data_IF_303799591251
#
_entry.id   IF_303799591251
#
_cell.length_a   1.000
_cell.length_b   1.000
_cell.length_c   1.000
_cell.angle_alpha   90.00
_cell.angle_beta   90.00
_cell.angle_gamma   90.00
#
_symmetry.space_group_name_H-M   'P 1'
#
loop_
_entity.id
_entity.type
_entity.pdbx_description
1 polymer ?
#
# COMPACT_ATOMS: atom_id res chain seq x y z
N UNK A 1 4.20 17.05 21.88
CA UNK A 1 4.25 15.50 21.40
C UNK A 1 3.72 14.89 22.29
N UNK A 2 2.53 13.54 21.34
CA UNK A 2 1.77 12.95 22.22
C UNK A 2 1.39 11.18 21.35
N UNK A 3 0.51 10.89 22.44
CA UNK A 3 0.52 9.01 21.66
C UNK A 3 0.72 9.31 20.27
N UNK A 4 -0.59 9.61 19.04
CA UNK A 4 -0.33 9.08 17.65
C UNK A 4 1.32 9.40 17.48
N UNK A 5 1.75 10.29 17.54
CA UNK A 5 3.22 10.87 17.17
C UNK A 5 3.99 9.12 17.80
N UNK A 6 3.44 8.70 18.70
CA UNK A 6 5.07 7.75 19.28
C UNK A 6 4.05 6.92 18.24
N UNK A 7 3.13 6.33 18.09
CA UNK A 7 2.55 5.35 17.02
C UNK A 7 3.03 5.52 15.57
N UNK A 8 3.00 6.78 15.31
CA UNK A 8 3.74 7.22 13.77
C UNK A 8 5.27 6.36 13.49
N UNK A 9 6.30 6.93 15.16
CA UNK A 9 7.48 6.77 14.79
C UNK A 9 7.41 4.91 15.26
N UNK A 10 6.36 4.34 15.97
CA UNK A 10 6.74 3.02 15.65
C UNK A 10 6.52 2.24 14.76
N UNK A 11 5.55 3.00 14.11
CA UNK A 11 4.97 1.86 12.99
C UNK A 11 6.16 2.27 11.37
N UNK A 12 6.92 3.19 11.70
CA UNK A 12 7.92 3.58 10.50
C UNK A 12 9.43 2.79 11.22
N UNK A 13 9.45 2.61 12.49
CA UNK A 13 10.44 2.01 12.67
C UNK A 13 10.33 0.78 12.99
N UNK A 14 9.14 0.03 13.51
CA UNK A 14 9.20 -1.27 13.16
C UNK A 14 9.23 -1.92 11.27
N UNK A 15 8.55 -0.88 10.44
CA UNK A 15 8.82 -1.22 9.17
C UNK A 15 10.27 -1.38 8.83
N UNK A 16 11.28 -0.55 8.96
CA UNK A 16 12.44 -0.17 9.01
C UNK A 16 13.46 -2.14 9.61
N UNK A 17 12.75 -2.01 10.70
CA UNK A 17 13.32 -3.15 11.77
C UNK A 17 12.79 -4.75 11.06
N UNK A 18 11.60 -4.80 10.40
CA UNK A 18 10.81 -6.03 9.93
C UNK A 18 12.02 -5.75 8.13
N UNK A 19 12.20 -4.51 8.02
CA UNK A 19 13.29 -4.76 6.44
C UNK A 19 14.45 -5.12 6.51
N UNK A 20 15.27 -4.73 7.95
CA UNK A 20 16.77 -5.59 8.25
C UNK A 20 16.70 -6.94 8.44
N UNK A 21 15.82 -7.28 8.86
CA UNK A 21 15.40 -8.67 9.08
C UNK A 21 15.24 -9.33 7.85
N UNK A 22 14.22 -8.76 6.69
CA UNK A 22 14.30 -9.75 5.60
C UNK A 22 15.32 -9.52 4.85
N UNK A 23 15.71 -8.69 4.60
CA UNK A 23 16.33 -7.57 3.70
C UNK A 23 15.62 -6.64 2.21
N UNK A 24 16.52 -6.27 1.88
CA UNK A 24 15.75 -5.13 0.40
C UNK A 24 15.68 -5.80 -0.64
N UNK A 25 16.09 -6.99 -1.12
CA UNK A 25 15.46 -8.01 -2.08
C UNK A 25 14.27 -8.45 -1.83
N UNK A 26 14.06 -9.15 -0.43
CA UNK A 26 12.79 -9.38 -0.48
C UNK A 26 11.80 -8.72 -0.38
N UNK A 27 12.00 -7.60 -0.01
CA UNK A 27 10.87 -6.85 0.07
C UNK A 27 10.71 -5.87 -1.16
N UNK A 28 11.40 -5.73 -2.44
CA UNK A 28 11.21 -5.12 -3.44
C UNK A 28 10.32 -6.61 -4.29
N UNK A 29 10.88 -7.76 -4.31
CA UNK A 29 10.37 -8.78 -5.12
C UNK A 29 8.32 -8.93 -4.43
N UNK A 30 8.57 -8.83 -3.35
CA UNK A 30 7.08 -8.83 -2.61
C UNK A 30 6.38 -7.65 -3.80
N UNK A 31 6.85 -6.38 -3.31
CA UNK A 31 6.32 -5.54 -3.96
C UNK A 31 5.76 -5.60 -5.13
N UNK A 32 6.82 -5.72 -5.76
CA UNK A 32 6.59 -6.21 -7.10
C UNK A 32 5.23 -7.74 -7.55
N UNK A 33 6.39 -8.39 -7.00
CA UNK A 33 5.01 -9.68 -7.63
C UNK A 33 3.58 -8.92 -7.00
N UNK A 34 3.50 -8.07 -6.11
CA UNK A 34 1.84 -7.81 -5.93
C UNK A 34 1.24 -6.95 -6.88
N UNK A 35 2.00 -6.09 -7.37
CA UNK A 35 1.63 -5.26 -8.72
C UNK A 35 1.51 -5.99 -10.09
N UNK A 36 2.57 -7.38 -10.24
CA UNK A 36 2.24 -8.03 -10.86
C UNK A 36 0.98 -9.22 -10.94
N UNK A 37 0.66 -9.46 -9.79
CA UNK A 37 -0.57 -10.47 -9.48
C UNK A 37 -1.89 -9.40 -9.28
N UNK A 38 -1.68 -8.32 -9.30
CA UNK A 38 -2.97 -7.31 -9.55
C UNK A 38 -2.94 -7.09 -10.79
N UNK A 39 -2.22 -6.75 -12.00
CA UNK A 39 -1.96 -6.29 -13.01
C UNK A 39 -1.98 -7.59 -14.03
N UNK A 40 -1.79 -8.86 -14.09
CA UNK A 40 -1.90 -10.38 -14.56
C UNK A 40 -3.48 -10.49 -14.00
N UNK A 41 -3.74 -10.16 -13.01
CA UNK A 41 -5.23 -10.69 -12.38
C UNK A 41 -6.16 -9.97 -13.30
N UNK A 42 -6.28 -8.51 -13.34
CA UNK A 42 -7.03 -7.47 -14.04
C UNK A 42 -7.21 -7.54 -15.51
N UNK A 43 -5.68 -8.09 -16.07
CA UNK A 43 -6.00 -8.18 -17.53
C UNK A 43 -6.27 -9.67 -18.54
N UNK A 44 -6.28 -10.56 -17.64
CA UNK A 44 -6.40 -11.74 -18.39
C UNK A 44 -7.51 -12.34 -17.08
N UNK A 45 -8.16 -12.15 -16.49
CA UNK A 45 -9.22 -12.72 -15.81
C UNK A 45 -9.84 -13.04 -16.49
N UNK A 46 -10.58 -12.38 -17.55
CA UNK A 46 -11.56 -12.27 -18.83
C UNK A 46 -11.38 -13.55 -19.26
N UNK A 47 -10.39 -14.13 -20.02
CA UNK A 47 -9.48 -15.32 -20.63
C UNK A 47 -10.00 -16.33 -19.77
N UNK A 48 -9.18 -16.18 -18.01
CA UNK A 48 -9.71 -17.37 -17.91
C UNK A 48 -10.85 -17.70 -17.03
N UNK A 49 -11.59 -16.84 -16.96
CA UNK A 49 -12.68 -17.47 -16.76
C UNK A 49 -13.80 -18.05 -17.76
N UNK A 50 -13.63 -18.15 -18.97
CA UNK A 50 -13.82 -19.28 -19.78
C UNK A 50 -13.41 -20.65 -19.30
N UNK A 51 -12.34 -20.59 -18.86
CA UNK A 51 -12.26 -22.05 -18.23
C UNK A 51 -13.17 -22.55 -17.43
N UNK A 52 -13.24 -22.16 -16.70
CA UNK A 52 -14.36 -22.19 -15.41
C UNK A 52 -15.69 -22.90 -15.52
N UNK A 53 -16.05 -23.67 -14.80
CA UNK A 53 -17.49 -24.48 -15.00
C UNK A 53 -18.81 -23.72 -14.82
N UNK A 54 -19.58 -24.15 -16.21
CA UNK A 54 -20.80 -23.48 -16.31
C UNK A 54 -21.71 -23.00 -15.21
N UNK A 55 -21.35 -23.99 -14.38
CA UNK A 55 -22.21 -24.06 -12.49
C UNK A 55 -22.13 -22.59 -11.93
N UNK A 56 -20.79 -21.92 -12.53
CA UNK A 56 -20.99 -20.37 -11.96
C UNK A 56 -21.92 -19.54 -12.60
N UNK A 57 -23.29 -19.62 -12.55
CA UNK A 57 -23.74 -19.20 -13.94
C UNK A 57 -23.68 -17.14 -13.38
N UNK A 58 -23.17 -16.62 -12.39
CA UNK A 58 -22.79 -15.16 -12.37
C UNK A 58 -21.71 -14.73 -12.78
N UNK A 59 -21.78 -14.19 -14.26
CA UNK A 59 -20.36 -13.74 -14.64
C UNK A 59 -19.88 -13.16 -13.82
N UNK A 60 -19.95 -12.05 -13.26
CA UNK A 60 -19.57 -11.56 -11.78
C UNK A 60 -18.55 -12.43 -10.91
N UNK A 61 -18.85 -13.12 -10.67
CA UNK A 61 -18.36 -14.02 -9.95
C UNK A 61 -17.61 -14.74 -10.60
N UNK A 62 -17.58 -15.46 -11.66
CA UNK A 62 -16.98 -15.88 -12.54
C UNK A 62 -15.81 -15.40 -12.61
N UNK A 63 -15.69 -13.99 -12.75
CA UNK A 63 -14.31 -13.00 -13.85
C UNK A 63 -13.56 -12.93 -11.64
N UNK A 64 -14.50 -12.65 -10.68
CA UNK A 64 -13.75 -12.59 -9.36
C UNK A 64 -12.96 -13.64 -9.02
N UNK A 65 -13.80 -14.85 -9.51
CA UNK A 65 -12.97 -16.35 -9.02
C UNK A 65 -11.74 -16.44 -10.11
N UNK A 66 -11.70 -16.24 -11.33
CA UNK A 66 -10.73 -16.36 -12.02
C UNK A 66 -9.65 -14.87 -11.79
N UNK A 67 -9.84 -13.70 -11.72
CA UNK A 67 -9.28 -12.87 -11.15
C UNK A 67 -8.19 -13.52 -10.05
N UNK A 68 -9.29 -14.04 -9.24
CA UNK A 68 -8.52 -14.33 -7.66
C UNK A 68 -7.43 -15.72 -7.67
N UNK A 69 -7.82 -16.47 -8.84
CA UNK A 69 -6.90 -17.74 -9.22
C UNK A 69 -5.62 -17.73 -9.58
N UNK A 70 -5.75 -16.46 -10.73
CA UNK A 70 -4.68 -15.85 -11.49
C UNK A 70 -3.52 -15.28 -10.40
N UNK A 71 -4.52 -14.06 -9.55
CA UNK A 71 -3.87 -13.65 -8.38
C UNK A 71 -2.54 -13.93 -7.74
N UNK A 72 -3.77 -15.54 -6.89
CA UNK A 72 -2.65 -16.18 -5.86
C UNK A 72 -1.52 -16.61 -6.53
N UNK A 73 -1.97 -17.44 -7.78
CA UNK A 73 -0.58 -18.11 -8.41
C UNK A 73 0.15 -17.36 -8.52
N UNK A 74 0.22 -16.01 -9.05
CA UNK A 74 1.29 -14.76 -9.20
C UNK A 74 1.65 -14.64 -8.30
N UNK A 75 1.53 -14.48 -6.85
CA UNK A 75 1.83 -14.32 -5.39
C UNK A 75 2.57 -15.81 -5.07
N UNK A 76 2.09 -17.00 -5.56
CA UNK A 76 3.10 -18.05 -5.28
C UNK A 76 4.17 -18.37 -5.94
N UNK A 77 4.70 -18.01 -7.12
CA UNK A 77 5.08 -17.71 -8.04
C UNK A 77 6.24 -16.87 -7.70
N UNK A 78 5.81 -15.97 -7.60
CA UNK A 78 6.33 -14.50 -7.82
C UNK A 78 7.32 -14.35 -6.03
N UNK A 79 6.68 -15.19 -4.80
CA UNK A 79 7.02 -15.28 -3.76
C UNK A 79 8.24 -16.23 -3.57
N UNK A 80 7.80 -17.53 -4.67
CA UNK A 80 9.33 -18.34 -4.23
C UNK A 80 10.55 -17.89 -5.27
N UNK A 81 10.03 -16.94 -6.23
CA UNK A 81 11.06 -16.54 -7.07
C UNK A 81 11.92 -15.42 -5.98
N UNK A 82 11.04 -14.54 -5.48
CA UNK A 82 11.54 -13.54 -4.16
C UNK A 82 12.22 -14.42 -2.93
N UNK A 83 12.04 -15.44 -2.79
CA UNK A 83 13.15 -16.56 -2.19
C UNK A 83 14.25 -17.14 -2.99
N UNK A 84 14.52 -16.94 -3.79
CA UNK A 84 15.66 -17.86 -4.40
C UNK A 84 16.42 -16.28 -4.61
N UNK A 85 15.78 -15.33 -5.04
CA UNK A 85 16.50 -14.23 -5.60
C UNK A 85 17.31 -13.99 -3.75
N UNK A 86 16.73 -13.80 -3.17
CA UNK A 86 17.11 -13.68 -1.51
C UNK A 86 18.31 -14.57 -0.78
N UNK A 87 18.47 -15.81 -1.75
CA UNK A 87 19.21 -16.79 -1.00
C UNK A 87 20.47 -16.55 -2.17
N UNK A 88 20.20 -16.08 -3.27
CA UNK A 88 21.30 -16.12 -4.07
C UNK A 88 22.71 -14.81 -3.64
N UNK A 89 21.77 -13.63 -3.37
CA UNK A 89 22.08 -12.34 -2.30
C UNK A 89 23.06 -12.83 -1.13
N UNK A 90 22.17 -14.05 -0.47
CA UNK A 90 23.00 -14.11 0.64
C UNK A 90 24.12 -14.70 0.45
N UNK A 91 24.14 -16.08 -0.73
CA UNK A 91 25.47 -16.62 -1.67
C UNK A 91 26.60 -15.66 -1.87
N UNK A 92 26.38 -14.58 -2.30
CA UNK A 92 27.47 -13.69 -2.49
C UNK A 92 28.01 -13.12 -2.01
N UNK A 93 27.93 -13.32 0.03
CA UNK A 93 28.01 -12.26 0.76
C UNK A 93 27.91 -10.95 0.97
N UNK A 94 26.64 -10.41 -0.09
CA UNK A 94 26.42 -8.84 -0.14
C UNK A 94 25.59 -8.94 0.78
N UNK A 95 25.02 -10.19 1.96
CA UNK A 95 23.85 -10.02 2.63
C UNK A 95 23.95 -8.80 3.97
N UNK A 96 24.95 -8.18 4.21
CA UNK A 96 25.02 -6.57 4.97
C UNK A 96 24.78 -5.27 4.25
N UNK A 97 24.97 -5.33 2.67
CA UNK A 97 24.19 -4.47 1.77
C UNK A 97 22.73 -4.24 1.55
N UNK A 98 22.46 -5.22 1.42
CA UNK A 98 20.91 -5.91 1.33
C UNK A 98 20.10 -5.17 2.44
N UNK A 99 20.37 -6.18 3.68
CA UNK A 99 19.96 -5.74 4.83
C UNK A 99 20.25 -4.13 5.29
N UNK A 100 21.11 -2.85 4.85
CA UNK A 100 21.36 -1.67 5.04
C UNK A 100 20.13 -0.98 4.50
N UNK A 101 19.96 -1.35 2.49
CA UNK A 101 19.22 -0.97 1.99
C UNK A 101 18.00 -1.41 1.98
N UNK A 102 17.72 -2.42 3.13
CA UNK A 102 16.43 -3.08 3.35
C UNK A 102 16.18 -1.81 4.24
N UNK A 103 16.24 -1.75 5.40
CA UNK A 103 16.31 -0.58 6.23
C UNK A 103 15.61 0.91 5.86
N UNK A 104 16.89 1.28 4.86
CA UNK A 104 16.20 2.35 4.32
C UNK A 104 14.74 2.07 3.58
N UNK A 105 14.45 1.19 2.67
CA UNK A 105 13.48 0.69 1.76
C UNK A 105 12.20 0.77 3.01
N UNK A 106 12.47 -0.09 3.75
CA UNK A 106 10.87 0.07 5.37
C UNK A 106 11.40 0.99 5.83
N UNK A 107 12.23 1.73 6.09
CA UNK A 107 11.54 3.37 6.76
C UNK A 107 10.87 4.22 5.90
N UNK A 108 11.31 4.15 4.30
CA UNK A 108 10.23 5.46 3.16
C UNK A 108 8.97 4.50 3.31
N UNK A 109 9.04 3.15 3.08
CA UNK A 109 7.91 2.06 3.12
C UNK A 109 6.79 2.74 4.69
N UNK A 110 7.49 2.67 5.42
CA UNK A 110 6.87 3.28 7.10
C UNK A 110 6.20 4.27 6.80
N UNK A 111 6.80 5.82 5.98
CA UNK A 111 6.13 7.24 5.67
C UNK A 111 5.03 6.79 4.95
N UNK A 112 5.46 6.01 3.34
CA UNK A 112 4.39 5.79 3.03
C UNK A 112 3.15 5.55 3.90
N UNK A 113 3.27 3.69 4.27
CA UNK A 113 2.16 3.87 5.21
C UNK A 113 1.82 4.98 6.02
N UNK A 114 2.29 5.28 6.66
CA UNK A 114 1.83 6.31 7.86
C UNK A 114 1.01 7.97 6.98
N UNK A 115 1.94 8.15 6.23
CA UNK A 115 1.15 8.83 4.76
C UNK A 115 -0.17 8.56 4.48
N UNK A 116 0.02 7.36 4.19
CA UNK A 116 -1.84 7.24 3.72
C UNK A 116 -2.65 6.57 4.77
N UNK A 117 -2.25 6.56 6.05
CA UNK A 117 -2.85 6.64 7.22
C UNK A 117 -3.83 7.88 7.42
N UNK A 118 -2.26 8.72 7.53
CA UNK A 118 -3.26 10.44 7.75
C UNK A 118 -3.94 10.89 6.43
N UNK A 119 -3.58 10.38 5.18
CA UNK A 119 -4.76 10.78 4.42
C UNK A 119 -6.11 10.31 4.29
N UNK A 120 -6.35 8.91 4.69
CA UNK A 120 -7.55 8.23 5.02
C UNK A 120 -7.90 9.55 5.90
N UNK A 121 -7.56 9.32 7.36
CA UNK A 121 -7.92 9.81 8.35
C UNK A 121 -8.30 11.29 8.25
N UNK A 122 -8.13 12.04 7.09
CA UNK A 122 -8.18 13.87 6.50
C UNK A 122 -9.63 13.76 6.19
N UNK A 123 -9.85 12.22 5.32
CA UNK A 123 -11.36 11.77 5.19
C UNK A 123 -12.38 11.76 6.13
N UNK A 124 -12.03 11.92 7.13
CA UNK A 124 -13.13 11.50 8.47
C UNK A 124 -13.16 12.92 9.37
N UNK A 125 -14.04 12.58 10.58
CA UNK A 125 -14.17 13.02 11.64
C UNK A 125 -12.52 13.88 12.47
N UNK A 126 -11.92 12.53 12.54
CA UNK A 126 -10.45 12.70 13.20
C UNK A 126 -9.70 13.79 13.13
N UNK A 127 -9.76 14.79 12.39
CA UNK A 127 -8.89 16.24 12.18
C UNK A 127 -9.22 16.96 13.25
N UNK A 128 -10.60 17.12 13.58
CA UNK A 128 -10.94 17.76 14.74
C UNK A 128 -10.85 17.40 16.17
N UNK A 129 -10.20 16.48 16.20
CA UNK A 129 -9.68 15.81 17.59
C UNK A 129 -8.36 16.59 18.21
N UNK A 130 -8.52 16.61 19.28
CA UNK A 130 -7.66 17.71 20.35
C UNK A 130 -6.27 16.98 20.13
N UNK A 131 -6.11 15.76 20.43
CA UNK A 131 -5.07 15.01 19.96
C UNK A 131 -4.18 14.87 18.52
N UNK A 132 -4.91 15.21 17.64
CA UNK A 132 -4.76 14.77 15.99
C UNK A 132 -4.51 16.65 15.73
N UNK A 133 -4.71 17.30 16.05
CA UNK A 133 -4.17 18.82 16.58
C UNK A 133 -2.76 19.07 17.11
N UNK A 134 -2.84 18.62 18.33
CA UNK A 134 -1.69 18.84 19.45
C UNK A 134 -0.21 18.23 18.54
N UNK A 135 -0.61 17.01 17.68
CA UNK A 135 0.46 16.31 16.97
C UNK A 135 1.20 17.44 16.28
N UNK A 136 2.69 16.57 16.87
CA UNK A 136 4.15 17.09 15.72
C UNK A 136 4.34 16.76 14.34
N UNK A 137 3.86 15.54 14.05
CA UNK A 137 4.21 14.80 13.16
C UNK A 137 2.81 14.49 12.08
N UNK A 138 1.44 14.75 12.79
CA UNK A 138 0.25 15.11 11.61
C UNK A 138 0.43 16.13 10.36
N UNK A 139 1.47 17.90 10.85
CA UNK A 139 2.02 18.47 9.67
C UNK A 139 2.57 18.10 8.71
N UNK A 140 3.66 17.55 9.17
CA UNK A 140 4.60 16.69 8.48
C UNK A 140 4.45 15.32 7.25
N UNK A 141 3.44 14.59 7.82
CA UNK A 141 2.66 14.12 7.06
C UNK A 141 1.53 14.62 6.21
N UNK A 142 1.02 15.55 6.40
CA UNK A 142 0.05 15.97 5.24
C UNK A 142 0.57 16.95 4.54
N UNK A 143 2.25 17.28 4.44
CA UNK A 143 2.88 18.34 3.88
C UNK A 143 3.19 16.76 2.72
N UNK A 144 3.54 15.61 3.10
CA UNK A 144 3.54 14.20 2.39
C UNK A 144 2.67 14.11 1.32
N UNK A 145 1.55 13.96 1.86
CA UNK A 145 0.35 13.32 1.49
C UNK A 145 -0.06 14.72 0.17
N UNK A 146 0.22 15.96 0.54
CA UNK A 146 -0.19 16.75 -0.45
C UNK A 146 0.98 16.85 -1.82
N UNK A 147 2.24 16.45 -1.74
CA UNK A 147 3.04 16.06 -2.28
C UNK A 147 3.20 14.88 -3.33
N UNK A 148 2.29 13.87 -2.69
CA UNK A 148 1.83 12.87 -3.38
C UNK A 148 1.04 12.92 -4.08
N UNK A 149 -0.09 13.90 -3.82
CA UNK A 149 -1.32 13.90 -4.37
C UNK A 149 -1.11 14.54 -5.46
N UNK A 150 0.07 15.51 -5.24
CA UNK A 150 0.52 16.06 -6.45
C UNK A 150 0.76 15.08 -7.78
N UNK A 151 1.65 14.43 -7.79
CA UNK A 151 1.82 13.16 -8.54
C UNK A 151 0.57 12.86 -9.17
N UNK A 152 -0.10 12.68 -8.84
CA UNK A 152 -1.01 12.07 -9.18
C UNK A 152 -1.71 12.58 -10.76
N UNK A 153 -2.11 12.05 -11.57
CA UNK A 153 -2.97 12.60 -13.24
C UNK A 153 -3.96 13.73 -12.81
N UNK A 154 -4.10 14.49 -13.49
CA UNK A 154 -5.19 15.36 -13.30
C UNK A 154 -6.53 15.15 -12.72
N UNK A 155 -6.80 13.96 -14.07
CA UNK A 155 -8.15 13.51 -13.61
C UNK A 155 -8.46 12.84 -12.69
N UNK A 156 -7.25 12.41 -11.57
CA UNK A 156 -7.91 12.10 -10.60
C UNK A 156 -7.95 13.31 -9.36
N UNK A 157 -7.44 14.10 -10.09
CA UNK A 157 -7.15 15.38 -8.59
C UNK A 157 -8.71 16.37 -8.87
N UNK A 158 -9.42 16.23 -10.23
CA UNK A 158 -10.64 17.01 -10.41
C UNK A 158 -11.46 16.00 -9.51
N UNK A 159 -12.06 14.51 -9.40
CA UNK A 159 -12.59 13.93 -8.88
C UNK A 159 -12.34 14.38 -7.36
N UNK A 160 -11.46 14.44 -6.66
CA UNK A 160 -11.28 14.51 -5.44
C UNK A 160 -11.65 16.18 -4.84
N UNK A 161 -11.59 16.94 -6.16
CA UNK A 161 -12.00 18.17 -5.88
C UNK A 161 -13.37 18.57 -5.74
N UNK A 162 -14.08 17.72 -7.05
CA UNK A 162 -15.21 17.85 -7.21
C UNK A 162 -16.12 16.90 -5.75
N UNK A 163 -15.65 16.58 -5.05
CA UNK A 163 -16.33 15.92 -3.63
C UNK A 163 -16.96 17.16 -3.01
N UNK A 164 -18.20 17.09 -3.03
CA UNK A 164 -18.71 18.55 -1.99
C UNK A 164 -18.43 18.13 -0.94
N UNK A 165 -18.60 19.63 -0.37
CA UNK A 165 -18.28 19.76 0.94
C UNK A 165 -20.19 19.03 1.53
N UNK A 166 -20.01 18.50 1.53
CA UNK A 166 -21.70 17.76 2.07
C UNK A 166 -21.33 17.39 3.38
N UNK A 167 -21.66 18.37 4.27
CA UNK A 167 -22.75 19.05 5.27
C UNK A 167 -22.51 19.85 5.66
N UNK A 168 -22.72 21.25 4.85
CA UNK A 168 -23.45 22.50 6.20
C UNK A 168 -24.19 22.12 7.22
N UNK A 169 -24.12 21.45 8.65
CA UNK A 169 -25.61 21.79 9.15
C UNK A 169 -26.51 23.09 9.59
N UNK A 170 -26.09 23.96 8.46
CA UNK A 170 -26.84 24.96 8.82
C UNK A 170 -28.12 25.58 7.79
N UNK A 171 -28.91 24.51 6.86
CA UNK A 171 -30.07 25.26 6.71
C UNK A 171 -30.99 23.93 6.67
N UNK A 172 -31.77 24.21 7.79
CA UNK A 172 -32.96 23.47 8.20
C UNK A 172 -33.76 24.41 8.83
N UNK A 173 -34.10 25.68 8.34
CA UNK A 173 -35.30 26.72 9.30
C UNK A 173 -36.48 26.51 8.53
#
# INVERSE_FOLDING_TARGET
>A
MNWIDFVFIALVALSGLLSLYRGFVREVFSLATWIVAIWVGVRFSGDAAAYLPAAVSDETLRLGIAFAVLFILVLIVGGIAGIIATRLVRGTGLSGTDRSLGVVFGLLRGVLIVALLVFVASLTLIPEEPWWQESRLVPEFERIVGWVLDLLPEGIQERLRDLPDEVDPGQGS
#
